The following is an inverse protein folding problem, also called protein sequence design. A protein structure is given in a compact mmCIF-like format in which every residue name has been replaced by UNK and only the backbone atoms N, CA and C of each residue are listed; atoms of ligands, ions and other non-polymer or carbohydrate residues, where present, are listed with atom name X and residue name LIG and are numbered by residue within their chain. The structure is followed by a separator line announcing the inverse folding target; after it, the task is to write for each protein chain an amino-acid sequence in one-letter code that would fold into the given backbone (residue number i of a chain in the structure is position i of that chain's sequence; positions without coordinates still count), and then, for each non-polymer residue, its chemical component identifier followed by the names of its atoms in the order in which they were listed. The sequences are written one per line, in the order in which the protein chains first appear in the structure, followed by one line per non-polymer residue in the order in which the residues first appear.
data_IF_792421724546
#
_entry.id   IF_792421724546
#
_cell.length_a   1.000
_cell.length_b   1.000
_cell.length_c   1.000
_cell.angle_alpha   90.00
_cell.angle_beta   90.00
_cell.angle_gamma   90.00
#
_symmetry.space_group_name_H-M   'P 1'
#
loop_
_entity.id
_entity.type
_entity.pdbx_description
1 polymer ?
#
# COMPACT_ATOMS: atom_id res chain seq x y z
N UNK A 1 4.44 2.88 12.36
CA UNK A 1 3.17 3.37 13.36
C UNK A 1 2.41 2.47 11.12
N UNK A 2 2.27 1.49 11.53
CA UNK A 2 1.12 0.95 10.49
C UNK A 2 -0.16 1.73 10.31
N UNK A 3 -0.13 2.22 9.48
CA UNK A 3 -1.20 3.34 9.00
C UNK A 3 -2.32 2.58 7.99
N UNK A 4 -3.01 1.95 8.33
CA UNK A 4 -4.36 0.90 7.72
C UNK A 4 -5.14 2.08 6.81
N UNK A 5 -3.89 1.91 6.27
CA UNK A 5 -5.18 2.76 4.76
C UNK A 5 -6.45 1.97 4.20
N UNK A 6 -7.47 2.55 3.88
CA UNK A 6 -7.86 1.76 2.58
C UNK A 6 -7.29 1.79 1.38
N UNK A 7 -7.13 0.19 0.87
CA UNK A 7 -6.94 0.10 -0.48
C UNK A 7 -7.65 -0.63 -1.47
N UNK A 8 -7.34 -0.70 -2.48
CA UNK A 8 -8.29 -1.42 -3.57
C UNK A 8 -7.79 -2.99 -3.52
N UNK A 9 -9.04 -3.83 -4.02
CA UNK A 9 -8.54 -4.88 -4.75
C UNK A 9 -7.55 -5.59 -5.54
N UNK A 10 -6.89 -4.07 -6.33
CA UNK A 10 -5.90 -4.51 -7.40
C UNK A 10 -4.80 -5.26 -7.12
N UNK A 11 -4.46 -5.78 -5.88
CA UNK A 11 -2.99 -5.91 -6.10
C UNK A 11 -3.45 -7.19 -5.23
N UNK A 12 -4.03 -7.77 -5.08
CA UNK A 12 -4.56 -8.87 -4.17
C UNK A 12 -5.48 -9.55 -5.74
N UNK A 13 -5.85 -8.84 -5.95
CA UNK A 13 -6.75 -9.60 -7.56
C UNK A 13 -5.40 -9.93 -8.68
N UNK A 14 -4.45 -8.80 -8.65
CA UNK A 14 -3.00 -9.37 -9.70
C UNK A 14 -2.49 -10.60 -9.06
N UNK A 15 -1.88 -10.45 -7.33
CA UNK A 15 -1.76 -11.84 -7.24
C UNK A 15 -2.54 -13.13 -7.35
N UNK A 16 -4.07 -13.38 -6.95
CA UNK A 16 -4.80 -14.00 -7.36
C UNK A 16 -4.46 -14.60 -8.88
N UNK A 17 -4.77 -14.01 -9.39
CA UNK A 17 -4.90 -14.31 -10.99
C UNK A 17 -3.53 -14.31 -11.08
N UNK A 18 -2.36 -14.13 -10.64
CA UNK A 18 -1.06 -14.90 -11.22
C UNK A 18 -0.91 -15.99 -10.64
N UNK A 19 -1.47 -16.61 -9.64
CA UNK A 19 -0.56 -18.11 -9.26
C UNK A 19 -1.70 -18.72 -9.59
N UNK A 20 -3.35 -18.51 -10.25
CA UNK A 20 -4.13 -18.85 -10.43
C UNK A 20 -3.32 -19.46 -12.21
N UNK A 21 -2.72 -18.42 -12.56
CA UNK A 21 -2.20 -18.66 -14.38
C UNK A 21 -1.14 -20.13 -14.42
N UNK A 22 -0.70 -19.83 -12.87
CA UNK A 22 0.25 -21.07 -12.28
C UNK A 22 -0.49 -22.39 -12.16
N UNK A 23 -1.63 -22.29 -11.77
CA UNK A 23 -2.45 -23.73 -11.49
C UNK A 23 -2.44 -24.18 -10.25
N UNK A 24 -2.16 -22.48 -9.12
CA UNK A 24 -2.44 -22.60 -7.70
C UNK A 24 -3.95 -22.29 -7.47
N UNK A 25 -4.23 -22.50 -6.09
CA UNK A 25 -6.10 -22.66 -5.43
C UNK A 25 -5.60 -21.13 -5.01
N UNK A 26 -6.02 -20.09 -5.03
CA UNK A 26 -5.82 -18.81 -4.05
C UNK A 26 -6.65 -19.02 -2.62
N UNK A 27 -7.45 -20.13 -1.98
CA UNK A 27 -7.18 -20.35 -0.80
C UNK A 27 -5.89 -20.33 0.17
N UNK A 28 -5.20 -20.65 -0.24
CA UNK A 28 -3.46 -20.26 0.43
C UNK A 28 -3.45 -19.01 0.51
N UNK A 29 -3.34 -18.02 -0.50
CA UNK A 29 -3.35 -16.55 -0.44
C UNK A 29 -3.85 -15.99 0.11
N UNK A 30 -5.82 -16.62 0.27
CA UNK A 30 -6.35 -15.31 1.41
C UNK A 30 -6.42 -15.84 2.62
N UNK A 31 -6.07 -16.49 3.05
CA UNK A 31 -5.73 -17.93 4.39
C UNK A 31 -5.23 -16.33 5.23
N UNK A 32 -6.12 -16.36 6.45
CA UNK A 32 -6.00 -15.53 7.44
C UNK A 32 -6.51 -14.01 7.40
N UNK A 33 -6.38 -13.57 5.87
CA UNK A 33 -6.70 -12.22 5.61
C UNK A 33 -7.57 -11.37 6.17
N UNK A 34 -8.99 -12.32 6.50
CA UNK A 34 -10.33 -12.53 6.35
C UNK A 34 -10.82 -11.65 4.96
N UNK A 35 -10.13 -11.86 4.00
CA UNK A 35 -10.94 -11.28 2.83
C UNK A 35 -12.11 -12.50 2.26
N UNK A 36 -13.19 -11.92 1.83
CA UNK A 36 -14.27 -13.05 1.54
C UNK A 36 -13.79 -13.20 0.28
N UNK A 37 -13.50 -14.36 -0.41
CA UNK A 37 -13.65 -14.84 -2.26
C UNK A 37 -15.01 -14.21 -2.72
N UNK A 38 -15.75 -14.03 -2.37
CA UNK A 38 -16.93 -13.96 -3.11
C UNK A 38 -16.66 -11.81 -3.23
N UNK A 39 -16.24 -11.18 -2.31
CA UNK A 39 -16.04 -9.71 -2.89
C UNK A 39 -14.89 -9.49 -3.95
N UNK A 40 -14.15 -10.58 -4.27
CA UNK A 40 -13.15 -10.02 -4.89
C UNK A 40 -13.82 -9.47 -6.43
N UNK A 41 -15.33 -9.92 -6.82
CA UNK A 41 -15.77 -9.91 -8.05
C UNK A 41 -16.59 -8.04 -8.08
N UNK A 42 -16.61 -7.80 -6.54
CA UNK A 42 -16.95 -6.37 -6.64
C UNK A 42 -15.67 -5.19 -6.50
N UNK A 43 -16.05 -4.77 -7.58
CA UNK A 43 -15.21 -3.35 -8.24
C UNK A 43 -15.11 -2.46 -6.77
N UNK A 44 -16.21 -2.18 -5.94
CA UNK A 44 -15.82 -1.17 -5.05
C UNK A 44 -15.58 -1.43 -3.76
N UNK A 45 -15.51 -2.73 -3.31
CA UNK A 45 -14.72 -3.71 -1.90
C UNK A 45 -13.36 -2.49 -1.84
N UNK A 46 -13.32 -2.04 -0.62
CA UNK A 46 -12.15 -1.81 0.29
C UNK A 46 -11.84 -2.95 0.84
N UNK A 47 -10.18 -2.99 1.10
CA UNK A 47 -9.70 -3.51 1.75
C UNK A 47 -8.79 -3.20 2.97
N UNK A 48 -7.97 -3.13 3.95
CA UNK A 48 -7.44 -2.55 4.93
C UNK A 48 -6.10 -3.22 4.05
N UNK A 49 -5.06 -1.79 4.68
CA UNK A 49 -3.42 -2.51 3.64
C UNK A 49 -3.29 -3.90 4.66
N UNK A 50 -3.32 -3.82 6.21
CA UNK A 50 -2.91 -5.11 6.68
C UNK A 50 -3.12 -6.18 6.26
N UNK A 51 -4.41 -6.54 5.39
CA UNK A 51 -5.05 -7.35 4.88
C UNK A 51 -4.55 -7.89 3.30
N UNK A 52 -3.80 -6.81 2.64
CA UNK A 52 -3.18 -6.37 1.47
C UNK A 52 -2.22 -7.45 1.63
N UNK A 53 -1.29 -6.74 3.19
CA UNK A 53 -0.12 -7.07 3.32
C UNK A 53 0.44 -8.37 3.69
N UNK A 54 -0.59 -9.33 4.23
CA UNK A 54 -0.71 -10.23 4.74
C UNK A 54 -1.09 -11.29 3.68
N UNK A 55 -2.16 -10.83 2.50
CA UNK A 55 -1.53 -11.69 1.16
C UNK A 55 -0.40 -11.45 0.27
N UNK A 56 -0.18 -10.55 0.49
CA UNK A 56 1.50 -10.14 -0.12
C UNK A 56 2.62 -11.31 0.49
N UNK A 57 2.15 -11.54 1.65
CA UNK A 57 3.33 -12.25 3.27
C UNK A 57 3.13 -13.90 2.65
N UNK A 58 1.39 -14.15 2.32
CA UNK A 58 1.36 -15.63 2.06
C UNK A 58 1.66 -15.91 0.13
N UNK A 59 1.69 -14.72 -0.67
CA UNK A 59 2.86 -14.69 -1.87
C UNK A 59 3.80 -15.08 -1.77
N UNK A 60 4.91 -14.03 -1.13
CA UNK A 60 6.27 -13.91 -0.69
C UNK A 60 6.27 -15.99 -0.10
N UNK A 61 5.75 -16.71 0.52
CA UNK A 61 6.00 -17.68 1.22
C UNK A 61 5.43 -18.28 0.41
N UNK A 62 4.79 -18.66 -0.71
CA UNK A 62 5.26 -19.59 -1.87
C UNK A 62 6.18 -19.65 -3.02
N UNK A 63 6.01 -17.99 -2.96
CA UNK A 63 7.22 -17.52 -4.10
C UNK A 63 8.06 -16.51 -3.99
N UNK A 64 9.34 -16.48 -3.72
CA UNK A 64 10.33 -15.46 -3.36
C UNK A 64 9.92 -14.46 -4.15
N UNK A 65 10.42 -14.48 -5.40
CA UNK A 65 10.32 -13.55 -6.11
C UNK A 65 9.06 -13.04 -7.14
N UNK A 66 8.31 -13.67 -6.59
CA UNK A 66 6.84 -13.38 -7.11
C UNK A 66 6.66 -11.68 -7.09
N UNK A 67 7.26 -10.53 -6.41
CA UNK A 67 7.76 -9.23 -7.05
C UNK A 67 7.84 -8.46 -8.26
N UNK A 68 8.85 -9.49 -8.77
CA UNK A 68 9.44 -8.69 -10.29
C UNK A 68 8.20 -9.89 -10.76
N UNK A 69 7.43 -10.64 -10.92
CA UNK A 69 6.46 -11.35 -11.40
C UNK A 69 5.49 -10.22 -11.48
N UNK A 70 4.88 -9.99 -10.62
CA UNK A 70 4.00 -8.93 -10.35
C UNK A 70 4.03 -7.32 -10.96
N UNK A 71 5.55 -6.90 -11.08
CA UNK A 71 5.45 -5.51 -11.02
C UNK A 71 5.52 -5.61 -13.14
N UNK A 72 5.79 -6.83 -13.46
CA UNK A 72 5.65 -6.73 -14.70
C UNK A 72 4.29 -7.07 -15.40
N UNK A 73 3.04 -7.57 -14.66
CA UNK A 73 1.90 -8.00 -15.27
C UNK A 73 0.99 -6.47 -14.74
N UNK A 74 2.07 -5.72 -14.18
CA UNK A 74 1.18 -3.84 -13.58
C UNK A 74 1.31 -3.21 -15.25
N UNK A 75 0.14 -3.02 -15.63
CA UNK A 75 -0.07 -1.87 -16.70
C UNK A 75 -0.61 -0.61 -16.50
N UNK A 76 0.03 -0.09 -17.16
CA UNK A 76 -0.56 1.70 -16.82
C UNK A 76 -2.53 2.09 -16.54
N UNK A 77 -2.92 0.86 -17.69
CA UNK A 77 -4.70 0.87 -17.52
C UNK A 77 -5.29 0.04 -16.34
N UNK A 78 -3.65 -0.42 -15.42
CA UNK A 78 -4.25 -1.07 -13.88
C UNK A 78 -4.81 0.52 -12.85
N UNK A 79 -4.03 1.66 -13.30
CA UNK A 79 -4.67 2.74 -12.60
C UNK A 79 -5.64 3.82 -13.42
N UNK A 80 -6.87 3.15 -13.54
CA UNK A 80 -8.12 3.65 -14.47
C UNK A 80 -7.83 5.57 -14.88
N UNK A 81 -8.41 6.13 -14.45
CA UNK A 81 -8.21 7.55 -14.59
C UNK A 81 -6.90 7.80 -14.66
N UNK A 82 -6.34 7.97 -13.58
CA UNK A 82 -5.05 8.23 -13.61
C UNK A 82 -4.11 7.71 -15.08
N UNK A 83 -4.50 6.11 -14.86
CA UNK A 83 -3.33 5.64 -16.08
C UNK A 83 -3.27 6.06 -17.71
N UNK A 84 -4.85 6.34 -17.99
CA UNK A 84 -5.25 7.51 -19.07
C UNK A 84 -4.89 8.95 -19.33
N UNK A 85 -4.80 9.39 -17.99
CA UNK A 85 -3.81 11.11 -17.84
C UNK A 85 -3.13 10.59 -18.30
N UNK A 86 -2.47 9.46 -17.85
CA UNK A 86 -0.82 9.20 -18.18
C UNK A 86 -0.28 8.82 -19.65
N UNK A 87 -1.19 8.27 -19.90
CA UNK A 87 -1.41 7.99 -21.54
C UNK A 87 -0.98 9.53 -22.52
N UNK A 88 -2.16 10.01 -22.43
CA UNK A 88 -2.58 11.10 -23.18
C UNK A 88 -1.66 12.26 -22.93
N UNK A 89 -0.49 12.41 -21.57
CA UNK A 89 0.36 13.35 -21.51
C UNK A 89 1.11 13.49 -22.67
N UNK A 90 1.67 15.15 -22.76
CA UNK A 90 2.80 15.50 -23.73
C UNK A 90 3.70 14.49 -23.87
N UNK A 91 4.20 14.31 -22.63
CA UNK A 91 5.74 13.90 -22.71
C UNK A 91 5.75 12.81 -21.70
N UNK A 92 7.06 12.07 -21.59
CA UNK A 92 6.96 11.12 -20.47
C UNK A 92 7.17 11.93 -19.11
N UNK A 93 7.84 13.04 -19.32
CA UNK A 93 8.23 13.64 -18.02
C UNK A 93 7.03 14.78 -17.51
N UNK A 94 5.92 15.01 -18.05
CA UNK A 94 4.47 15.52 -17.70
C UNK A 94 3.83 14.63 -17.27
N UNK A 95 3.91 12.99 -17.91
CA UNK A 95 3.03 12.02 -17.16
C UNK A 95 3.83 11.34 -15.99
N UNK A 96 5.32 11.62 -15.74
CA UNK A 96 5.58 11.20 -14.48
C UNK A 96 5.37 12.16 -13.09
N UNK A 97 5.61 13.86 -13.98
CA UNK A 97 5.44 14.68 -12.81
C UNK A 97 3.68 14.16 -12.06
N UNK A 98 2.85 14.17 -13.14
CA UNK A 98 1.52 13.91 -12.68
C UNK A 98 1.25 12.62 -12.16
N UNK A 99 1.77 11.62 -12.42
CA UNK A 99 1.75 10.33 -11.22
C UNK A 99 2.54 10.77 -9.51
N UNK A 100 3.58 11.15 -9.70
CA UNK A 100 3.77 11.76 -8.70
C UNK A 100 3.38 12.67 -7.92
N UNK A 101 2.44 13.60 -8.44
CA UNK A 101 1.60 14.46 -7.53
C UNK A 101 0.21 13.49 -7.09
N UNK A 102 0.00 12.45 -7.79
CA UNK A 102 -1.24 12.29 -6.87
C UNK A 102 -0.70 10.01 -6.61
N UNK A 103 0.09 10.17 -5.56
CA UNK A 103 0.93 8.83 -5.07
C UNK A 103 -0.31 8.28 -4.70
N UNK A 104 -1.38 8.61 -4.39
CA UNK A 104 -2.63 8.69 -3.63
C UNK A 104 -3.36 7.33 -4.75
N UNK A 105 -3.30 8.01 -5.72
CA UNK A 105 -4.18 6.82 -6.87
C UNK A 105 -2.85 5.97 -7.50
N UNK A 106 -1.95 6.30 -7.43
CA UNK A 106 -0.68 5.08 -7.72
C UNK A 106 -1.28 4.25 -6.64
N UNK A 107 -1.20 4.33 -5.67
CA UNK A 107 -1.56 3.13 -4.74
C UNK A 107 -0.44 2.53 -4.20
N UNK A 108 1.06 3.66 -3.94
CA UNK A 108 2.01 3.50 -3.79
C UNK A 108 2.48 3.38 -1.99
N UNK A 109 3.25 1.92 -1.83
CA UNK A 109 3.65 2.12 -0.41
C UNK A 109 4.70 2.92 0.15
N UNK A 110 5.57 4.03 -0.63
CA UNK A 110 6.50 4.52 -1.34
C UNK A 110 6.45 5.63 -1.54
N UNK A 111 7.13 6.63 -1.01
CA UNK A 111 7.70 8.29 -1.34
C UNK A 111 7.88 7.82 -2.79
N UNK A 112 7.67 8.40 -4.13
CA UNK A 112 8.26 8.19 -5.37
C UNK A 112 8.85 10.11 -5.56
N UNK A 113 9.92 9.99 -5.49
CA UNK A 113 11.17 11.26 -6.41
C UNK A 113 11.51 11.12 -7.89
N UNK A 114 11.70 12.12 -8.43
CA UNK A 114 12.65 12.13 -9.68
C UNK A 114 14.05 13.09 -8.93
N UNK A 115 14.91 12.69 -9.05
CA UNK A 115 16.17 13.27 -8.80
C UNK A 115 16.96 13.56 -10.03
N UNK A 116 18.19 14.18 -10.45
CA UNK A 116 18.39 14.57 -11.56
C UNK A 116 20.40 14.62 -10.62
N UNK A 117 20.82 13.88 -11.32
CA UNK A 117 22.64 13.37 -11.29
C UNK A 117 23.19 13.71 -12.37
N UNK A 118 23.66 14.99 -13.05
CA UNK A 118 24.08 15.58 -14.46
C UNK A 118 23.01 15.46 -15.63
N UNK A 119 23.55 13.91 -16.29
CA UNK A 119 22.29 13.69 -17.14
C UNK A 119 21.45 12.66 -17.07
N UNK A 120 21.16 12.08 -15.97
CA UNK A 120 21.03 11.06 -15.27
C UNK A 120 19.63 11.26 -14.65
N UNK A 121 18.46 10.73 -14.23
CA UNK A 121 17.42 11.05 -13.93
C UNK A 121 16.81 9.68 -12.94
N UNK A 122 17.30 9.53 -12.01
CA UNK A 122 16.92 8.37 -11.20
C UNK A 122 15.16 9.06 -10.32
N UNK A 123 14.44 7.97 -10.96
CA UNK A 123 13.18 7.67 -10.37
C UNK A 123 13.55 6.74 -9.03
N UNK A 124 13.18 7.50 -7.84
CA UNK A 124 13.51 6.83 -6.59
C UNK A 124 11.98 6.40 -5.56
N UNK A 125 12.10 5.12 -5.03
CA UNK A 125 10.96 4.46 -4.11
C UNK A 125 11.68 4.50 -2.90
N UNK A 126 11.16 5.86 -1.63
CA UNK A 126 11.43 6.02 -0.62
C UNK A 126 10.78 5.72 0.39
N UNK A 127 11.02 6.07 1.74
CA UNK A 127 10.22 5.86 2.99
C UNK A 127 9.37 4.69 3.16
N UNK A 128 9.82 3.22 2.52
CA UNK A 128 8.43 2.13 2.94
C UNK A 128 8.40 2.05 4.69
N UNK A 129 7.63 2.24 5.18
CA UNK A 129 7.04 2.10 6.43
C UNK A 129 6.09 1.15 6.81
N UNK A 130 5.94 0.22 5.92
CA UNK A 130 4.40 -1.06 6.17
C UNK A 130 5.49 -2.33 6.72
N UNK A 131 5.72 -3.64 6.44
CA UNK A 131 6.29 -4.57 6.97
C UNK A 131 8.04 -4.50 6.66
N UNK A 132 8.66 -4.61 7.24
CA UNK A 132 10.35 -5.21 6.98
C UNK A 132 10.51 -6.23 6.31
N UNK A 133 9.66 -7.23 6.98
CA UNK A 133 9.77 -8.70 6.29
C UNK A 133 9.29 -8.29 4.30
N UNK A 134 8.48 -7.81 4.06
CA UNK A 134 8.05 -7.66 2.51
C UNK A 134 8.68 -5.99 2.16
N UNK A 135 9.70 -5.68 2.60
CA UNK A 135 10.44 -4.52 1.89
C UNK A 135 10.81 -4.77 0.43
N UNK A 136 11.64 -5.85 0.40
CA UNK A 136 12.25 -6.21 -0.82
C UNK A 136 10.97 -6.80 -2.21
N UNK A 137 10.10 -7.50 -1.41
CA UNK A 137 9.16 -8.06 -2.29
C UNK A 137 8.55 -6.56 -2.63
N UNK A 138 7.89 -5.41 -1.76
CA UNK A 138 7.58 -4.35 -1.86
C UNK A 138 8.24 -3.46 -3.12
N UNK A 139 9.61 -3.63 -2.91
CA UNK A 139 10.52 -2.47 -3.51
C UNK A 139 10.31 -3.38 -5.13
N UNK A 140 10.38 -4.64 -5.40
CA UNK A 140 10.14 -4.80 -6.16
C UNK A 140 8.38 -4.72 -7.47
N UNK A 141 8.07 -4.81 -6.44
CA UNK A 141 6.88 -4.71 -7.45
C UNK A 141 6.60 -3.60 -7.44
N UNK A 142 7.34 -2.32 -6.89
CA UNK A 142 6.95 -0.74 -7.07
C UNK A 142 7.99 -0.54 -8.28
N UNK A 143 9.06 -0.63 -8.10
CA UNK A 143 10.48 -0.68 -9.56
C UNK A 143 9.81 -0.88 -10.66
N UNK A 144 9.73 -2.47 -10.56
CA UNK A 144 9.06 -2.77 -11.74
C UNK A 144 7.66 -2.61 -12.59
N UNK A 145 7.05 -2.10 -11.99
CA UNK A 145 5.64 -1.34 -12.10
C UNK A 145 5.94 -0.18 -12.60
N UNK A 146 6.45 0.33 -12.20
CA UNK A 146 6.79 1.92 -12.33
C UNK A 146 7.65 2.05 -13.72
N UNK A 147 8.85 1.03 -13.90
CA UNK A 147 9.40 0.58 -15.33
C UNK A 147 8.70 0.37 -16.27
N UNK A 148 7.40 -0.80 -16.18
CA UNK A 148 6.53 -1.31 -17.16
C UNK A 148 5.40 0.03 -17.17
N UNK A 149 5.27 0.93 -16.38
CA UNK A 149 4.43 2.51 -16.57
C UNK A 149 5.50 3.00 -17.87
N UNK A 150 6.28 3.30 -17.69
CA UNK A 150 6.97 3.95 -18.73
C UNK A 150 7.33 3.37 -20.14
N UNK A 151 7.41 1.91 -20.17
CA UNK A 151 7.59 1.20 -21.09
C UNK A 151 5.91 1.55 -22.08
N UNK A 152 5.19 0.80 -21.20
CA UNK A 152 3.41 0.96 -21.89
C UNK A 152 3.26 2.68 -22.20
N UNK A 153 3.93 3.77 -21.58
CA UNK A 153 3.64 5.18 -21.55
C UNK A 153 4.94 5.68 -23.41
N UNK A 154 5.90 4.89 -23.06
CA UNK A 154 6.19 5.15 -24.72
C UNK A 154 6.17 4.23 -25.48
N UNK A 155 5.59 3.16 -25.51
CA UNK A 155 5.09 2.50 -26.69
C UNK A 155 6.52 1.21 -26.95
N UNK A 156 7.66 1.51 -26.16
CA UNK A 156 8.93 0.68 -26.02
C UNK A 156 9.45 0.50 -24.87
N UNK A 157 10.31 -0.68 -24.77
CA UNK A 157 10.98 -0.53 -23.17
C UNK A 157 12.13 0.83 -22.96
N UNK A 158 11.74 1.70 -22.11
CA UNK A 158 12.67 2.95 -21.94
C UNK A 158 14.02 2.07 -21.56
N UNK A 159 15.35 2.39 -22.15
CA UNK A 159 16.42 2.32 -21.47
C UNK A 159 17.13 2.71 -20.19
N UNK A 160 17.19 1.29 -19.43
CA UNK A 160 18.01 1.88 -17.80
C UNK A 160 19.15 2.45 -18.29
N UNK A 161 20.02 3.46 -17.47
CA UNK A 161 21.58 3.32 -16.90
C UNK A 161 22.22 2.62 -15.89
N UNK A 162 20.84 2.27 -15.08
CA UNK A 162 21.48 1.31 -13.70
C UNK A 162 19.97 1.18 -12.94
N UNK A 163 20.34 0.24 -12.44
CA UNK A 163 19.25 0.38 -10.63
C UNK A 163 19.89 -0.07 -9.33
N UNK A 164 19.65 0.49 -8.39
CA UNK A 164 19.96 0.01 -7.41
C UNK A 164 18.95 -0.10 -6.10
N UNK A 165 19.02 -1.16 -4.93
CA UNK A 165 18.79 -1.62 -4.43
C UNK A 165 19.31 -1.94 -2.70
N UNK A 166 18.77 -1.04 -1.95
CA UNK A 166 19.10 -1.18 -0.14
C UNK A 166 18.75 -2.11 0.51
N UNK A 167 18.65 -3.10 -0.21
CA UNK A 167 18.75 -4.61 0.68
C UNK A 167 20.04 -5.39 -0.19
N UNK A 168 20.15 -6.39 0.66
CA UNK A 168 21.30 -7.38 0.18
C UNK A 168 21.10 -8.28 -1.37
N UNK A 169 21.78 -8.54 -1.85
CA UNK A 169 21.49 -9.66 -3.37
C UNK A 169 20.75 -10.25 -2.97
N UNK A 170 19.65 -11.15 -3.19
CA UNK A 170 18.77 -11.96 -3.25
C UNK A 170 19.42 -13.17 -3.83
N UNK A 171 19.31 -14.47 -3.78
CA UNK A 171 19.35 -15.34 -4.17
C UNK A 171 19.15 -15.77 -5.86
N UNK A 172 17.84 -15.39 -5.95
CA UNK A 172 17.33 -15.20 -7.12
C UNK A 172 17.59 -13.86 -7.85
N UNK A 173 18.55 -13.08 -7.96
CA UNK A 173 19.20 -11.89 -8.45
C UNK A 173 19.29 -11.98 -10.06
N UNK A 174 19.91 -13.20 -10.31
CA UNK A 174 19.56 -12.79 -11.85
C UNK A 174 18.13 -12.52 -12.35
N UNK A 175 17.38 -12.87 -11.91
CA UNK A 175 15.66 -12.17 -12.28
C UNK A 175 15.49 -11.24 -12.53
N UNK A 176 16.64 -9.88 -11.83
CA UNK A 176 16.53 -8.88 -12.19
C UNK A 176 17.01 -8.22 -13.21
N UNK A 177 17.61 -8.89 -14.23
CA UNK A 177 18.12 -8.11 -15.75
C UNK A 177 17.26 -8.72 -16.37
N UNK A 178 15.83 -9.33 -16.07
CA UNK A 178 14.58 -9.28 -17.09
C UNK A 178 14.09 -7.78 -17.05
N UNK A 179 13.75 -7.86 -16.17
CA UNK A 179 12.79 -6.50 -16.07
C UNK A 179 13.94 -4.99 -16.20
N UNK A 180 15.04 -4.68 -15.44
CA UNK A 180 16.33 -4.08 -15.77
C UNK A 180 16.85 -3.59 -16.85
N UNK A 181 17.51 -4.90 -17.09
CA UNK A 181 18.54 -5.12 -18.60
C UNK A 181 19.54 -3.85 -18.52
N UNK A 182 19.80 -3.65 -16.99
CA UNK A 182 21.39 -2.66 -16.65
C UNK A 182 22.14 -3.26 -15.61
N UNK A 183 22.84 -2.25 -15.12
CA UNK A 183 23.55 -2.97 -14.50
C UNK A 183 22.69 -2.76 -12.91
N UNK A 184 22.78 -3.77 -12.31
CA UNK A 184 22.26 -3.69 -10.62
C UNK A 184 23.34 -2.98 -9.69
N UNK A 185 23.41 -2.33 -8.83
CA UNK A 185 23.38 -2.39 -7.01
C UNK A 185 23.02 -2.61 -6.33
N UNK A 186 23.09 -3.91 -5.23
CA UNK A 186 22.47 -3.94 -4.36
C UNK A 186 23.75 -3.26 -3.07
N UNK A 187 22.55 -3.33 -1.30
CA UNK A 187 23.45 -2.61 -0.82
C UNK A 187 23.50 -0.76 -0.87
N UNK A 188 22.73 -0.73 -1.85
CA UNK A 188 23.09 0.86 -2.12
C UNK A 188 22.06 1.81 -1.33
N UNK A 189 22.19 2.71 -0.94
CA UNK A 189 22.10 4.04 0.09
C UNK A 189 20.18 4.11 -0.49
N UNK A 190 19.42 3.73 -1.25
CA UNK A 190 17.98 3.94 -2.15
C UNK A 190 17.48 2.80 -2.79
N UNK A 191 16.52 2.77 -3.34
CA UNK A 191 15.93 1.97 -4.26
C UNK A 191 15.67 3.32 -5.27
N UNK A 192 15.54 2.86 -6.17
CA UNK A 192 15.93 3.68 -7.62
C UNK A 192 16.46 2.63 -8.99
N UNK A 193 15.64 3.67 -10.14
CA UNK A 193 16.60 3.12 -11.24
C UNK A 193 16.70 4.45 -12.27
N UNK A 194 17.93 4.49 -13.02
CA UNK A 194 18.10 5.67 -13.59
C UNK A 194 17.79 5.58 -15.19
N UNK A 195 17.65 6.53 -16.25
CA UNK A 195 17.78 6.82 -17.12
C UNK A 195 17.76 8.22 -17.70
N UNK A 196 18.25 8.62 -19.04
CA UNK A 196 18.46 9.12 -19.46
C UNK A 196 18.09 10.66 -19.44
N UNK A 197 18.38 11.86 -19.14
CA UNK A 197 17.07 12.71 -19.34
C UNK A 197 16.49 13.41 -20.42
N UNK A 198 16.82 13.40 -21.26
CA UNK A 198 16.37 13.33 -22.86
C UNK A 198 15.00 12.77 -22.88
N UNK A 199 14.89 11.48 -22.03
CA UNK A 199 13.56 10.58 -22.51
C UNK A 199 11.87 11.38 -21.70
N UNK A 200 12.61 12.34 -20.46
CA UNK A 200 11.44 13.02 -19.86
C UNK A 200 10.75 14.26 -21.15
N UNK A 201 11.38 14.35 -22.13
CA UNK A 201 11.09 15.71 -23.34
C UNK A 201 10.50 14.46 -24.23
N UNK A 202 10.46 13.24 -24.32
CA UNK A 202 9.72 12.02 -25.41
C UNK A 202 8.60 12.49 -25.23
N UNK A 203 8.55 13.06 -26.75
CA UNK A 203 6.31 12.98 -26.66
C UNK A 203 5.72 11.26 -26.79
N UNK A 204 5.32 11.16 -26.17
CA UNK A 204 4.47 10.41 -26.06
C UNK A 204 3.27 9.53 -27.56
N UNK A 205 2.98 8.63 -27.42
CA UNK A 205 2.11 8.24 -29.16
C UNK A 205 0.78 8.35 -28.91
N UNK A 206 0.17 8.81 -27.54
CA UNK A 206 -1.08 8.62 -27.18
C UNK A 206 -1.23 9.95 -26.71
N UNK A 207 -0.28 10.95 -27.07
CA UNK A 207 -0.91 12.56 -26.32
C UNK A 207 -2.00 13.30 -26.80
N UNK A 208 -2.87 13.76 -25.94
CA UNK A 208 -4.05 14.39 -26.19
C UNK A 208 -4.42 15.46 -25.35
N UNK A 209 -4.01 16.59 -25.69
CA UNK A 209 -4.10 17.84 -24.92
C UNK A 209 -5.75 17.44 -24.66
N UNK A 210 -6.92 17.30 -24.95
CA UNK A 210 -8.69 17.48 -24.81
C UNK A 210 -8.31 16.21 -23.44
N UNK A 211 -7.82 14.95 -23.65
CA UNK A 211 -8.85 14.30 -23.04
C UNK A 211 -7.43 14.16 -21.95
N UNK A 212 -6.28 14.65 -21.75
CA UNK A 212 -5.42 14.77 -20.60
C UNK A 212 -5.80 15.31 -19.73
N UNK A 213 -6.69 16.96 -20.43
CA UNK A 213 -6.87 17.60 -19.45
C UNK A 213 -8.74 17.32 -18.34
N UNK A 214 -8.99 16.28 -19.54
CA UNK A 214 -10.54 16.05 -19.02
C UNK A 214 -9.84 14.79 -17.71
N UNK A 215 -9.11 14.63 -17.95
CA UNK A 215 -8.71 12.94 -17.13
C UNK A 215 -7.99 13.69 -16.08
N UNK A 216 -7.01 14.79 -16.31
CA UNK A 216 -6.10 15.29 -15.00
C UNK A 216 -7.42 15.99 -13.92
N UNK A 217 -8.83 16.90 -14.52
CA UNK A 217 -9.17 17.10 -13.89
C UNK A 217 -9.65 16.57 -12.56
N UNK A 218 -10.21 15.21 -13.33
CA UNK A 218 -11.23 13.50 -12.94
C UNK A 218 -9.82 13.45 -11.97
N UNK A 219 -8.82 13.38 -11.93
CA UNK A 219 -8.15 13.02 -11.10
C UNK A 219 -7.77 13.64 -9.68
N UNK A 220 -7.69 14.73 -9.72
CA UNK A 220 -7.66 16.25 -8.83
C UNK A 220 -8.65 15.78 -7.83
N UNK A 221 -9.92 16.10 -8.33
CA UNK A 221 -11.36 15.36 -7.72
C UNK A 221 -10.97 14.23 -6.79
N UNK A 222 -10.65 13.46 -8.01
CA UNK A 222 -10.84 12.02 -7.08
C UNK A 222 -9.80 12.16 -6.25
N UNK A 223 -8.57 12.42 -6.32
CA UNK A 223 -8.06 12.77 -5.40
C UNK A 223 -8.04 13.59 -3.73
N UNK A 224 -8.50 14.82 -4.34
CA UNK A 224 -9.54 15.34 -3.21
C UNK A 224 -10.02 14.83 -2.38
N UNK A 225 -10.94 13.78 -2.67
CA UNK A 225 -12.20 12.96 -2.40
C UNK A 225 -11.39 12.05 -1.58
N UNK A 226 -10.12 11.40 -1.96
CA UNK A 226 -9.78 10.25 -1.66
C UNK A 226 -8.97 11.26 -0.13
N UNK A 227 -7.97 11.89 0.01
CA UNK A 227 -7.41 12.66 0.63
C UNK A 227 -7.98 13.40 1.95
N UNK A 228 -9.28 13.47 1.59
CA UNK A 228 -10.44 14.25 2.92
C UNK A 228 -10.63 12.98 3.40
N UNK A 229 -10.95 12.17 2.91
CA UNK A 229 -11.34 10.52 3.62
C UNK A 229 -10.27 10.29 4.43
N UNK A 230 -8.75 9.89 3.72
CA UNK A 230 -8.01 9.71 4.89
C UNK A 230 -7.87 10.61 5.69
N UNK A 231 -7.08 12.00 5.47
CA UNK A 231 -7.55 12.67 6.69
C UNK A 231 -8.87 13.08 7.84
N UNK A 232 -9.92 12.83 7.35
CA UNK A 232 -11.00 12.42 8.31
C UNK A 232 -10.78 10.88 9.22
N UNK A 233 -10.33 9.46 8.77
CA UNK A 233 -10.52 8.65 9.06
C UNK A 233 -9.04 8.96 9.95
N UNK A 234 -7.33 9.49 9.65
CA UNK A 234 -6.88 9.46 10.56
C UNK A 234 -7.09 10.80 12.08
N UNK A 235 -7.74 11.45 11.86
CA UNK A 235 -8.29 12.11 12.74
C UNK A 235 -9.34 11.68 13.74
N UNK A 236 -10.12 10.40 13.34
CA UNK A 236 -10.66 9.61 14.28
C UNK A 236 -10.07 8.87 14.86
N UNK A 237 -8.48 8.26 14.43
CA UNK A 237 -7.27 7.36 14.46
C UNK A 237 -6.51 7.91 15.68
N UNK A 238 -6.71 9.67 15.71
CA UNK A 238 -5.76 10.61 16.54
C UNK A 238 -6.72 10.41 18.06
N UNK A 239 -8.02 10.85 17.61
CA UNK A 239 -8.67 10.99 18.86
C UNK A 239 -8.76 9.51 20.12
N UNK A 240 -9.17 8.32 18.93
CA UNK A 240 -9.45 6.97 19.81
C UNK A 240 -7.83 6.62 20.66
N UNK A 241 -7.06 6.70 19.65
CA UNK A 241 -5.50 6.50 20.07
C UNK A 241 -5.13 7.33 21.67
N UNK A 242 -5.88 8.59 21.54
CA UNK A 242 -5.56 9.33 22.33
C UNK A 242 -5.91 9.14 23.72
N UNK A 243 -7.27 7.95 23.86
CA UNK A 243 -8.68 7.74 24.90
C UNK A 243 -8.50 6.23 25.08
N UNK A 244 -7.26 5.35 24.70
CA UNK A 244 -7.60 3.87 24.74
C UNK A 244 -8.27 3.15 26.03
N UNK A 245 -7.95 4.06 26.95
CA UNK A 245 -8.06 3.48 28.44
C UNK A 245 -9.64 3.55 28.20
N UNK A 246 -10.28 5.04 28.26
CA UNK A 246 -11.47 5.46 28.18
C UNK A 246 -11.93 5.31 26.75
N UNK A 247 -12.23 4.76 25.93
CA UNK A 247 -12.54 5.17 24.54
C UNK A 247 -13.96 5.54 24.36
N UNK A 248 -14.10 6.70 23.99
CA UNK A 248 -15.24 7.57 23.95
C UNK A 248 -16.20 6.61 23.10
N UNK A 249 -17.82 5.91 23.18
CA UNK A 249 -18.79 5.20 22.24
C UNK A 249 -18.70 5.90 21.28
N UNK A 250 -19.56 5.32 20.26
CA UNK A 250 -19.73 6.25 19.09
C UNK A 250 -20.30 7.52 18.87
N UNK A 251 -21.18 7.49 20.09
CA UNK A 251 -21.97 8.83 20.33
C UNK A 251 -20.78 9.95 20.94
N UNK A 252 -19.95 9.82 21.68
CA UNK A 252 -18.91 10.60 22.58
C UNK A 252 -18.00 11.07 21.38
N UNK A 253 -17.52 9.90 20.31
CA UNK A 253 -16.88 10.22 19.18
C UNK A 253 -17.34 10.93 18.32
N UNK A 254 -18.60 11.00 17.80
CA UNK A 254 -19.38 11.80 17.11
C UNK A 254 -18.92 13.14 17.12
N UNK A 255 -19.24 13.54 18.44
CA UNK A 255 -19.26 14.74 19.30
C UNK A 255 -18.26 15.35 18.96
N UNK A 256 -16.89 14.96 19.42
CA UNK A 256 -15.85 15.35 19.23
C UNK A 256 -15.29 15.71 17.53
N UNK A 257 -15.96 14.80 16.58
CA UNK A 257 -16.16 15.10 15.28
C UNK A 257 -16.94 16.28 14.81
N UNK A 258 -17.52 16.64 15.72
CA UNK A 258 -18.42 17.46 15.06
C UNK A 258 -19.70 16.79 13.96
N UNK A 259 -20.08 15.77 14.76
CA UNK A 259 -21.33 15.27 13.88
C UNK A 259 -22.02 14.41 14.08
N UNK A 260 -23.06 14.05 13.64
CA UNK A 260 -23.97 12.91 14.49
C UNK A 260 -23.71 11.60 14.38
N UNK A 261 -24.02 10.79 15.21
CA UNK A 261 -23.64 9.00 15.45
C UNK A 261 -23.81 8.51 14.27
N UNK A 262 -24.75 8.95 13.56
CA UNK A 262 -25.98 8.24 12.27
C UNK A 262 -24.80 8.69 11.12
N UNK A 263 -23.99 9.87 10.72
CA UNK A 263 -23.12 10.60 9.99
C UNK A 263 -22.25 9.46 10.28
N UNK A 264 -21.38 9.99 11.21
CA UNK A 264 -20.28 8.38 12.03
C UNK A 264 -20.14 7.52 11.09
N UNK A 265 -21.13 6.71 11.83
CA UNK A 265 -21.95 5.52 11.32
C UNK A 265 -21.35 5.30 9.63
N UNK A 266 -22.10 6.16 8.89
CA UNK A 266 -22.37 5.98 7.20
C UNK A 266 -21.06 6.30 6.75
N UNK A 267 -20.31 7.41 7.09
CA UNK A 267 -19.04 7.83 7.05
C UNK A 267 -18.27 6.52 7.13
N UNK A 268 -17.86 5.85 8.24
CA UNK A 268 -16.84 4.33 8.55
C UNK A 268 -17.64 3.72 7.58
N UNK A 269 -18.78 2.78 7.37
CA UNK A 269 -19.21 2.33 6.78
C UNK A 269 -18.72 2.85 5.06
N UNK A 270 -18.83 3.60 5.04
CA UNK A 270 -18.66 4.44 3.39
C UNK A 270 -17.21 4.45 3.15
N UNK A 271 -16.04 4.10 3.93
CA UNK A 271 -14.98 3.58 3.95
C UNK A 271 -14.84 2.30 4.63
N UNK A 272 -15.08 1.41 4.19
CA UNK A 272 -15.21 0.06 4.91
C UNK A 272 -14.60 -0.94 6.12
N UNK A 273 -15.21 0.18 7.38
CA UNK A 273 -14.80 -0.20 8.59
C UNK A 273 -15.92 0.00 9.30
N UNK A 274 -15.91 -0.49 10.57
CA UNK A 274 -16.82 0.15 11.96
C UNK A 274 -16.19 0.60 12.47
N UNK A 275 -16.71 1.19 13.71
CA UNK A 275 -16.48 1.70 14.80
C UNK A 275 -15.37 0.98 15.86
N UNK A 276 -15.80 -0.26 15.60
CA UNK A 276 -15.39 -1.64 16.46
C UNK A 276 -14.21 -1.74 16.20
N UNK A 277 -14.04 -2.39 14.31
CA UNK A 277 -12.88 -2.93 14.10
C UNK A 277 -11.59 -1.53 14.42
N UNK A 278 -12.15 -0.24 14.03
CA UNK A 278 -11.03 0.73 14.22
C UNK A 278 -10.60 0.44 16.02
N UNK A 279 -11.27 0.56 16.75
CA UNK A 279 -10.51 -0.02 18.02
C UNK A 279 -10.28 -0.98 18.37
N UNK A 280 -10.68 -1.96 17.54
CA UNK A 280 -9.93 -3.17 18.21
C UNK A 280 -8.62 -3.31 17.31
N UNK A 281 -8.12 -2.54 15.87
CA UNK A 281 -7.17 -2.41 15.48
C UNK A 281 -5.97 -1.65 16.47
N UNK A 282 -6.59 -0.12 16.76
CA UNK A 282 -5.51 0.41 17.54
C UNK A 282 -5.49 0.17 18.73
N UNK A 283 -6.36 -0.78 19.86
CA UNK A 283 -6.03 -1.48 20.78
C UNK A 283 -5.03 -2.86 20.65
N UNK A 284 -5.17 -3.46 19.40
CA UNK A 284 -4.38 -4.54 19.01
C UNK A 284 -2.88 -3.91 18.60
N UNK A 285 -2.05 -2.47 18.17
CA UNK A 285 -1.46 -2.56 17.56
C UNK A 285 -0.39 -1.68 19.22
N UNK A 286 -1.55 -1.11 20.26
CA UNK A 286 -0.69 -0.60 21.41
C UNK A 286 -0.27 -1.86 21.86
N UNK A 287 -1.56 -3.00 22.11
CA UNK A 287 -1.03 -3.92 22.38
C UNK A 287 0.29 -4.73 22.68
N UNK A 288 0.63 -5.02 21.06
CA UNK A 288 2.09 -5.66 20.29
C UNK A 288 2.56 -4.77 20.74
N UNK A 289 3.08 -2.84 20.96
CA UNK A 289 3.82 -2.36 21.56
C UNK A 289 4.31 -2.82 22.97
N UNK A 290 3.16 -2.66 23.62
CA UNK A 290 3.44 -2.86 25.07
C UNK A 290 3.64 -4.38 25.90
N UNK A 291 3.44 -5.61 24.99
CA UNK A 291 3.98 -6.62 24.81
C UNK A 291 5.55 -6.69 24.61
N UNK A 292 6.17 -5.98 23.01
CA UNK A 292 7.23 -6.41 22.84
C UNK A 292 8.38 -5.64 23.55
N UNK A 293 8.06 -4.45 23.52
CA UNK A 293 9.16 -3.02 24.03
C UNK A 293 8.94 -2.63 25.22
N UNK A 294 7.86 -2.91 26.17
CA UNK A 294 7.56 -2.23 27.13
C UNK A 294 7.69 -3.63 28.47
N UNK A 295 7.70 -4.82 27.89
CA UNK A 295 7.52 -5.80 28.65
C UNK A 295 6.33 -5.86 29.53
N UNK A 296 5.91 -5.11 29.50
CA UNK A 296 4.60 -4.39 30.45
C UNK A 296 3.41 -5.78 31.15
N UNK A 297 3.56 -5.89 32.10
CA UNK A 297 2.25 -7.28 33.04
C UNK A 297 1.01 -7.40 31.73
N UNK A 298 0.88 -8.51 31.45
CA UNK A 298 -0.78 -8.86 30.75
C UNK A 298 -1.87 -8.22 31.31
N UNK A 299 -1.98 -7.82 32.82
CA UNK A 299 -3.13 -7.03 33.37
C UNK A 299 -3.02 -5.55 33.53
N UNK A 300 -2.03 -4.72 33.58
CA UNK A 300 -1.18 -3.76 33.09
C UNK A 300 -1.76 -3.20 31.52
N UNK A 301 -1.14 -3.92 30.69
CA UNK A 301 -1.89 -3.94 29.20
C UNK A 301 -3.77 -3.47 29.20
N UNK A 302 -4.15 -4.80 29.71
CA UNK A 302 -5.57 -5.16 29.45
C UNK A 302 -6.14 -3.32 30.20
N UNK A 303 -5.54 -3.12 31.33
CA UNK A 303 -6.21 -1.43 32.00
C UNK A 303 -5.98 -0.59 31.20
N UNK A 304 -4.82 -0.44 30.69
CA UNK A 304 -4.23 0.83 29.64
C UNK A 304 -5.11 0.77 28.32
N UNK A 305 -5.61 -0.12 27.84
CA UNK A 305 -6.32 -0.78 26.64
C UNK A 305 -7.84 -0.31 27.21
N UNK A 306 -8.59 0.01 28.17
CA UNK A 306 -10.18 -0.06 28.51
C UNK A 306 -10.23 -1.08 28.54
N UNK A 307 -9.94 -2.26 28.67
CA UNK A 307 -10.61 -3.60 29.18
C UNK A 307 -10.84 -3.64 30.98
N UNK A 308 -12.15 -3.69 31.35
CA UNK A 308 -12.61 -4.08 32.69
C UNK A 308 -11.96 -5.25 33.28
N UNK A 309 -11.65 -6.44 32.44
CA UNK A 309 -11.15 -7.70 32.75
C UNK A 309 -9.90 -7.75 31.97
N UNK A 310 -8.35 -8.70 32.91
CA UNK A 310 -7.65 -8.99 31.77
C UNK A 310 -8.01 -10.52 30.98
N UNK A 311 -9.04 -11.31 31.50
CA UNK A 311 -9.63 -12.73 30.45
C UNK A 311 -10.10 -11.84 28.97
N UNK A 312 -11.11 -10.46 29.02
CA UNK A 312 -11.97 -10.13 28.28
C UNK A 312 -10.76 -9.12 26.93
N UNK A 313 -9.57 -8.84 27.55
CA UNK A 313 -8.00 -8.50 26.63
C UNK A 313 -7.66 -10.01 26.21
N UNK A 314 -7.51 -10.86 27.24
CA UNK A 314 -6.67 -12.06 26.51
C UNK A 314 -7.78 -12.92 25.25
N UNK A 315 -8.94 -12.52 25.11
CA UNK A 315 -9.64 -12.88 24.33
C UNK A 315 -10.35 -12.44 23.11
N UNK A 316 -9.95 -10.72 23.08
CA UNK A 316 -9.84 -10.19 22.24
C UNK A 316 -8.33 -10.08 21.61
N UNK A 317 -7.57 -10.17 22.26
CA UNK A 317 -5.99 -10.61 21.72
C UNK A 317 -5.72 -11.74 20.46
N UNK A 318 -6.18 -12.79 21.23
CA UNK A 318 -6.30 -14.04 20.76
C UNK A 318 -7.09 -14.02 19.14
N UNK A 319 -8.19 -13.42 19.20
CA UNK A 319 -9.25 -12.65 18.61
C UNK A 319 -8.48 -11.95 16.87
N UNK A 320 -7.84 -11.11 17.56
CA UNK A 320 -6.77 -10.32 16.46
C UNK A 320 -5.75 -10.84 15.94
N UNK A 321 -4.95 -11.53 17.03
CA UNK A 321 -3.73 -12.83 16.85
C UNK A 321 -3.60 -14.03 16.21
N UNK A 322 -4.67 -14.43 16.56
CA UNK A 322 -4.43 -16.07 16.56
C UNK A 322 -3.81 -16.76 17.62
N UNK A 323 -3.11 -16.00 18.50
CA UNK A 323 -2.34 -16.26 19.70
C UNK A 323 -2.52 -15.81 20.89
N UNK A 324 -2.17 -16.45 22.56
CA UNK A 324 -2.28 -16.43 23.75
C UNK A 324 -1.41 -14.77 23.93
N UNK A 325 -1.57 -13.68 24.19
CA UNK A 325 -0.78 -12.53 24.80
C UNK A 325 0.59 -12.70 25.04
N UNK A 326 0.84 -13.95 26.16
CA UNK A 326 2.07 -14.43 26.64
C UNK A 326 2.69 -15.50 25.63
N UNK A 327 2.02 -15.96 24.69
CA UNK A 327 2.90 -16.30 23.79
C UNK A 327 3.71 -15.66 22.59
N UNK A 328 2.70 -14.46 22.44
CA UNK A 328 2.96 -13.59 20.93
C UNK A 328 4.92 -12.55 21.77
N UNK A 329 5.18 -12.72 22.74
CA UNK A 329 6.40 -12.05 23.62
C UNK A 329 7.72 -13.07 22.83
N UNK A 330 8.45 -11.96 22.36
CA UNK A 330 9.68 -12.74 21.82
C UNK A 330 10.21 -13.41 23.16
#
# INVERSE_FOLDING_TARGET
MLHSHLTTLNAVSLILNTFKDHGQDGGALLAGSGINPADLSRADTRITTNQEMLVCANAVALQRDIGLELGRRMRVSSYGMLGYALLTSATLGDALRLALRYPALMGTLFELSLETDGSRIWLTAADYRESPALAAFNTEFCLVSLKVICDDLLGHALPLLGARFDYPAPDYQQRYREPFDCPLQFNASSNAFAFDQRWLDQPLPLADVITHQAMAERCRKQNTEFTGRQAWLGRIRQLLAAQLDAAPGLEGLAEQMNCSARTLRRHLRDLGCSYQELLDELRFERAKQMLCEDQMPIYRIAEALGFSETASFRHAFIRWSGVAPSQFRP
#
